data_IF_208501467798
#
_entry.id   IF_208501467798
#
_cell.length_a   1.000
_cell.length_b   1.000
_cell.length_c   1.000
_cell.angle_alpha   90.00
_cell.angle_beta   90.00
_cell.angle_gamma   90.00
#
_symmetry.space_group_name_H-M   'P 1'
#
loop_
_entity.id
_entity.type
_entity.pdbx_description
1 polymer ?
#
# COMPACT_ATOMS: atom_id res chain seq x y z
N UNK A 1 57.04 -17.60 -5.43
CA UNK A 1 56.26 -17.57 -3.88
C UNK A 1 55.50 -16.30 -3.56
N UNK A 2 55.59 -15.25 -4.85
CA UNK A 2 54.78 -13.98 -4.96
C UNK A 2 53.40 -14.04 -4.84
N UNK A 3 52.86 -14.84 -5.30
CA UNK A 3 51.31 -15.13 -6.21
C UNK A 3 50.41 -15.12 -5.33
N UNK A 4 50.69 -15.76 -4.04
CA UNK A 4 49.65 -16.47 -3.07
C UNK A 4 49.08 -15.24 -1.60
N UNK A 5 50.20 -14.34 -1.62
CA UNK A 5 50.59 -13.81 -0.68
C UNK A 5 49.35 -12.54 -1.33
N UNK A 6 49.51 -11.91 -2.43
CA UNK A 6 48.56 -10.97 -3.57
C UNK A 6 47.19 -11.77 -2.85
N UNK A 7 46.74 -13.19 -3.18
CA UNK A 7 45.54 -13.18 -3.08
C UNK A 7 44.90 -12.89 -1.21
N UNK A 8 45.49 -13.72 -0.48
CA UNK A 8 45.33 -13.38 0.45
C UNK A 8 45.25 -11.83 1.44
N UNK A 9 46.17 -11.01 0.71
CA UNK A 9 45.65 -9.73 1.14
C UNK A 9 44.77 -9.21 0.14
N UNK A 10 44.08 -9.55 -0.86
CA UNK A 10 43.00 -9.25 -1.54
C UNK A 10 41.52 -9.80 -0.85
N UNK A 11 41.79 -10.72 -0.06
CA UNK A 11 40.34 -11.83 0.11
C UNK A 11 40.20 -10.76 1.97
N UNK A 12 41.25 -10.88 2.37
CA UNK A 12 41.08 -9.77 3.67
C UNK A 12 40.72 -8.42 3.43
N UNK A 13 41.06 -7.72 2.77
CA UNK A 13 40.71 -6.42 2.20
C UNK A 13 39.20 -6.53 2.08
N UNK A 14 38.58 -7.43 1.36
CA UNK A 14 37.26 -7.95 0.80
C UNK A 14 35.88 -7.93 1.67
N UNK A 15 36.54 -8.57 2.87
CA UNK A 15 36.26 -9.37 3.92
C UNK A 15 36.32 -8.06 5.04
N UNK A 16 37.17 -7.12 5.04
CA UNK A 16 36.79 -6.30 5.97
C UNK A 16 35.71 -5.47 5.25
N UNK A 17 35.17 -5.11 4.04
CA UNK A 17 34.42 -4.49 3.13
C UNK A 17 33.28 -4.70 3.57
N UNK A 18 33.01 -5.82 3.46
CA UNK A 18 31.65 -6.63 3.72
C UNK A 18 31.58 -6.53 5.11
N UNK A 19 32.09 -6.61 6.25
CA UNK A 19 31.43 -6.66 7.35
C UNK A 19 31.35 -5.17 7.78
N UNK A 20 31.83 -3.85 6.99
CA UNK A 20 31.32 -2.52 7.45
C UNK A 20 30.35 -2.46 6.57
N UNK A 21 30.14 -2.72 5.52
CA UNK A 21 28.19 -2.79 5.12
C UNK A 21 27.41 -3.05 5.60
N UNK A 22 28.02 -4.93 6.50
CA UNK A 22 26.55 -5.29 6.94
C UNK A 22 26.67 -4.24 8.09
N UNK A 23 27.26 -4.14 9.13
CA UNK A 23 27.28 -2.77 9.77
C UNK A 23 26.35 -1.52 9.68
N UNK A 24 26.61 -1.10 8.10
CA UNK A 24 25.79 0.28 7.78
C UNK A 24 24.24 0.08 7.52
N UNK A 25 24.28 -1.37 6.75
CA UNK A 25 22.91 -1.74 6.68
C UNK A 25 21.86 -2.39 7.69
N UNK A 26 22.57 -2.46 9.12
CA UNK A 26 22.16 -2.76 9.94
C UNK A 26 21.69 -1.54 10.76
N UNK A 27 22.60 -0.10 10.88
CA UNK A 27 22.43 0.79 11.07
C UNK A 27 21.52 1.94 10.80
N UNK A 28 21.16 1.40 9.38
CA UNK A 28 19.64 1.96 8.39
C UNK A 28 18.33 1.33 8.51
N UNK A 29 18.65 -0.26 8.93
CA UNK A 29 17.63 -0.81 8.89
C UNK A 29 17.06 -0.23 10.45
N UNK A 30 18.10 -0.14 11.49
CA UNK A 30 17.13 0.39 12.89
C UNK A 30 16.69 2.16 12.35
N UNK A 31 17.66 2.94 11.49
CA UNK A 31 16.42 4.30 11.10
C UNK A 31 15.50 4.20 10.60
N UNK A 32 15.27 2.97 9.76
CA UNK A 32 13.80 3.22 8.91
C UNK A 32 12.98 3.26 9.76
N UNK A 33 13.38 1.45 10.80
CA UNK A 33 12.17 1.40 11.91
C UNK A 33 11.52 2.96 12.49
N UNK A 34 12.69 3.43 12.97
CA UNK A 34 12.61 4.81 13.82
C UNK A 34 11.84 5.72 13.15
N UNK A 35 11.72 5.70 11.73
CA UNK A 35 11.11 6.70 11.02
C UNK A 35 9.56 6.04 10.63
N UNK A 36 9.48 5.01 10.64
CA UNK A 36 8.27 4.13 10.32
C UNK A 36 7.39 4.09 11.71
N UNK A 37 8.05 4.81 12.63
CA UNK A 37 7.40 4.51 14.21
C UNK A 37 6.93 6.04 14.72
N UNK A 38 7.84 7.13 13.78
CA UNK A 38 7.41 8.34 13.73
C UNK A 38 6.45 8.77 13.03
N UNK A 39 6.35 8.24 11.85
CA UNK A 39 5.21 8.45 10.56
C UNK A 39 3.49 7.87 10.81
N UNK A 40 4.05 6.74 11.91
CA UNK A 40 2.45 6.15 12.37
C UNK A 40 2.21 6.74 13.59
N UNK A 41 3.32 7.03 14.23
CA UNK A 41 2.42 8.67 15.56
C UNK A 41 2.04 9.73 15.22
N UNK A 42 2.67 10.33 13.83
CA UNK A 42 1.59 11.44 13.12
C UNK A 42 0.35 10.83 12.54
N UNK A 43 0.23 9.65 12.24
CA UNK A 43 -0.78 9.03 11.86
C UNK A 43 -1.90 9.55 12.43
N UNK A 44 -1.82 8.71 14.03
CA UNK A 44 -2.51 8.49 14.83
C UNK A 44 -2.63 9.82 15.74
N UNK A 45 -1.78 10.71 15.40
CA UNK A 45 -2.08 12.32 16.26
C UNK A 45 -3.12 13.22 14.88
N UNK A 46 -3.10 12.53 13.54
CA UNK A 46 -4.15 13.54 12.92
C UNK A 46 -5.32 12.85 12.77
N UNK A 47 -5.79 11.52 12.80
CA UNK A 47 -7.05 10.64 13.34
C UNK A 47 -7.15 11.28 14.47
N UNK A 48 -6.92 11.42 15.51
CA UNK A 48 -6.96 12.05 16.98
C UNK A 48 -7.60 13.08 17.10
N UNK A 49 -6.94 14.13 16.11
CA UNK A 49 -7.45 15.50 15.84
C UNK A 49 -8.77 15.60 15.21
N UNK A 50 -9.21 14.58 14.33
CA UNK A 50 -10.23 14.35 13.23
C UNK A 50 -11.71 13.84 13.99
N UNK A 51 -11.17 13.21 15.27
CA UNK A 51 -11.72 12.44 15.89
C UNK A 51 -12.66 12.74 17.24
N UNK A 52 -11.57 14.23 17.67
CA UNK A 52 -11.93 14.89 19.11
C UNK A 52 -12.98 15.76 18.92
N UNK A 53 -13.55 16.79 17.67
CA UNK A 53 -14.71 17.13 17.60
C UNK A 53 -16.01 16.61 17.62
N UNK A 54 -16.12 15.36 17.29
CA UNK A 54 -16.58 14.60 17.30
C UNK A 54 -17.35 13.69 18.96
N UNK A 55 -16.31 13.42 19.39
CA UNK A 55 -16.56 13.43 21.18
C UNK A 55 -16.38 14.10 21.95
N UNK A 56 -16.65 15.67 21.91
CA UNK A 56 -16.30 16.69 22.09
C UNK A 56 -18.05 17.09 22.61
N UNK A 57 -18.35 17.46 23.91
CA UNK A 57 -19.47 17.78 24.49
C UNK A 57 -19.25 19.40 25.09
N UNK A 58 -20.10 20.43 24.64
CA UNK A 58 -19.65 21.30 25.17
C UNK A 58 -20.72 21.14 26.68
N UNK A 59 -20.05 21.33 27.75
CA UNK A 59 -20.80 21.64 29.04
C UNK A 59 -21.76 22.75 29.00
N UNK A 60 -23.23 22.32 29.25
CA UNK A 60 -24.29 23.63 29.31
C UNK A 60 -24.39 24.14 30.25
N UNK A 61 -23.44 24.31 31.54
CA UNK A 61 -23.36 24.73 32.72
C UNK A 61 -22.70 25.73 33.14
N UNK A 62 -23.08 26.86 32.27
CA UNK A 62 -23.00 28.61 32.25
C UNK A 62 -22.05 28.98 34.08
N UNK A 63 -22.28 27.96 34.60
CA UNK A 63 -21.71 28.17 36.29
C UNK A 63 -20.60 28.16 36.78
N UNK A 64 -19.91 27.20 36.48
CA UNK A 64 -18.50 26.49 36.34
C UNK A 64 -17.35 26.53 35.06
N UNK A 65 -16.61 27.68 35.31
CA UNK A 65 -15.47 28.72 33.55
C UNK A 65 -14.75 26.67 34.25
N UNK A 66 -14.40 25.67 33.78
CA UNK A 66 -14.10 25.02 33.46
C UNK A 66 -13.39 24.42 32.56
N UNK A 67 -11.91 25.13 32.00
CA UNK A 67 -11.13 24.82 30.66
C UNK A 67 -11.50 23.11 30.40
N UNK A 68 -11.73 22.86 29.44
CA UNK A 68 -12.11 21.51 28.67
C UNK A 68 -10.39 21.49 28.52
N UNK A 69 -9.60 20.47 29.15
CA UNK A 69 -8.15 20.36 28.98
C UNK A 69 -8.27 19.16 27.52
N UNK A 70 -7.97 19.99 26.49
CA UNK A 70 -7.98 19.50 25.19
C UNK A 70 -7.10 18.03 25.05
N UNK A 71 -6.00 18.93 25.61
CA UNK A 71 -4.66 17.58 25.60
C UNK A 71 -4.96 16.28 26.28
N UNK A 72 -5.74 16.03 27.27
CA UNK A 72 -6.19 14.81 27.59
C UNK A 72 -6.97 14.01 26.76
N UNK A 73 -7.84 14.83 26.04
CA UNK A 73 -9.11 13.83 25.31
C UNK A 73 -8.15 13.98 24.16
N UNK A 74 -7.12 14.77 23.64
CA UNK A 74 -6.42 14.09 22.30
C UNK A 74 -5.88 12.88 22.69
N UNK A 75 -4.88 12.59 24.15
CA UNK A 75 -3.94 11.48 24.98
C UNK A 75 -4.51 10.51 24.92
N UNK A 76 -5.81 10.55 25.28
CA UNK A 76 -7.00 9.33 25.01
C UNK A 76 -7.24 8.79 24.15
N UNK A 77 -7.63 9.59 22.46
CA UNK A 77 -7.63 9.28 21.20
C UNK A 77 -6.68 8.85 20.53
N UNK A 78 -5.78 9.47 21.19
CA UNK A 78 -4.06 8.60 20.54
C UNK A 78 -4.18 7.68 21.18
N UNK A 79 -4.04 7.08 22.45
CA UNK A 79 -4.09 5.97 23.13
C UNK A 79 -4.93 4.87 22.37
N UNK A 80 -6.29 4.97 22.14
CA UNK A 80 -6.94 3.84 21.45
C UNK A 80 -6.66 3.80 20.10
N UNK A 81 -6.78 4.93 19.55
CA UNK A 81 -5.53 4.74 18.06
C UNK A 81 -4.70 3.93 17.71
N UNK A 82 -3.64 3.84 18.75
CA UNK A 82 -2.42 3.16 19.04
C UNK A 82 -2.87 1.26 19.43
N UNK A 83 -3.22 1.18 20.29
CA UNK A 83 -3.85 0.00 20.70
C UNK A 83 -4.60 -0.32 19.60
N UNK A 84 -5.92 -0.16 18.58
CA UNK A 84 -6.23 -0.42 17.74
C UNK A 84 -4.86 -0.99 16.31
N UNK A 85 -4.26 -0.35 16.23
CA UNK A 85 -2.73 -0.56 15.35
C UNK A 85 -1.90 -1.05 15.92
N UNK A 86 -1.74 -2.21 16.56
CA UNK A 86 -0.78 -2.40 17.13
C UNK A 86 -0.56 -4.01 16.84
N UNK A 87 -0.34 -3.92 15.26
CA UNK A 87 0.49 -4.28 13.98
C UNK A 87 2.62 -3.96 14.47
N UNK A 88 3.12 -5.35 14.39
CA UNK A 88 4.71 -4.98 14.89
C UNK A 88 5.08 -4.08 13.58
N UNK A 89 5.89 -3.22 14.07
CA UNK A 89 6.53 -2.66 13.52
C UNK A 89 7.56 -2.67 11.72
N UNK A 90 7.61 -4.46 12.07
CA UNK A 90 8.48 -5.37 10.99
C UNK A 90 7.22 -5.59 9.73
N UNK A 91 6.09 -5.73 10.17
CA UNK A 91 4.96 -5.64 9.68
C UNK A 91 4.66 -4.27 8.24
N UNK A 92 5.13 -3.57 8.56
CA UNK A 92 4.96 -2.24 7.88
C UNK A 92 5.58 -2.42 6.23
N UNK A 93 4.24 -2.01 5.52
CA UNK A 93 5.21 -1.93 3.98
C UNK A 93 5.96 -1.35 3.70
N UNK A 94 6.37 -0.09 3.86
CA UNK A 94 7.86 0.51 3.79
C UNK A 94 9.20 -0.56 4.51
N UNK A 95 8.63 -0.45 5.44
CA UNK A 95 10.20 -1.81 6.20
C UNK A 95 10.23 -2.86 5.26
N UNK A 96 8.97 -3.37 4.82
CA UNK A 96 9.39 -4.60 3.94
C UNK A 96 9.81 -4.14 2.40
N UNK A 97 9.57 -3.40 2.17
CA UNK A 97 10.42 -2.75 0.79
C UNK A 97 11.63 -2.46 1.12
N UNK A 98 11.91 -1.78 2.28
CA UNK A 98 13.20 -1.31 2.32
C UNK A 98 14.15 -2.90 2.48
N UNK A 99 13.86 -3.71 3.49
CA UNK A 99 14.64 -4.99 2.83
C UNK A 99 14.39 -5.75 1.69
N UNK A 100 13.37 -5.76 0.80
CA UNK A 100 13.25 -6.45 -0.21
C UNK A 100 14.38 -6.12 -1.12
N UNK A 101 14.39 -4.48 -0.88
CA UNK A 101 15.39 -3.55 -1.91
C UNK A 101 17.23 -3.80 -1.48
N UNK A 102 17.27 -3.72 0.02
CA UNK A 102 18.59 -4.24 -0.05
C UNK A 102 19.16 -5.83 -0.04
N UNK A 103 18.07 -6.84 -0.07
CA UNK A 103 17.73 -7.69 -0.51
C UNK A 103 18.39 -8.53 -2.53
N UNK A 104 17.46 -7.48 -3.06
CA UNK A 104 17.68 -7.40 -4.19
C UNK A 104 18.90 -7.31 -4.99
N UNK A 105 19.60 -5.79 -4.16
CA UNK A 105 21.38 -6.24 -4.73
C UNK A 105 22.17 -7.10 -4.87
N UNK A 106 21.91 -7.86 -3.49
CA UNK A 106 22.91 -9.59 -4.54
C UNK A 106 22.12 -10.38 -4.59
N UNK A 107 20.85 -10.40 -4.57
CA UNK A 107 20.04 -11.58 -4.95
C UNK A 107 19.02 -11.68 -5.95
N UNK A 108 18.94 -10.41 -6.76
CA UNK A 108 18.09 -10.15 -7.93
C UNK A 108 17.30 -11.40 -8.93
N UNK A 109 16.35 -11.08 -8.76
CA UNK A 109 15.44 -12.24 -8.94
C UNK A 109 14.77 -13.63 -8.44
N UNK A 110 16.07 -13.42 -6.94
CA UNK A 110 15.45 -14.59 -6.22
C UNK A 110 14.36 -14.01 -4.89
N UNK A 111 13.84 -14.73 -4.49
CA UNK A 111 13.31 -14.08 -3.25
C UNK A 111 13.28 -14.34 -1.82
N UNK A 112 13.09 -13.29 -0.98
CA UNK A 112 13.36 -13.09 0.53
C UNK A 112 13.56 -14.20 1.27
N UNK A 113 14.57 -15.09 1.89
CA UNK A 113 14.70 -16.25 2.57
C UNK A 113 13.55 -15.14 3.73
N UNK A 114 12.74 -16.29 4.59
CA UNK A 114 12.08 -16.49 4.81
C UNK A 114 10.52 -15.53 5.46
N UNK A 115 10.39 -15.01 3.85
CA UNK A 115 8.92 -14.62 3.84
C UNK A 115 8.20 -15.22 3.04
N UNK A 116 8.85 -16.42 3.21
CA UNK A 116 7.86 -17.59 2.24
C UNK A 116 6.90 -18.54 3.38
N UNK A 117 6.31 -18.27 4.93
CA UNK A 117 6.07 -18.66 5.73
C UNK A 117 5.36 -17.89 6.59
N UNK A 118 4.89 -16.41 5.68
CA UNK A 118 3.99 -15.41 6.29
C UNK A 118 3.14 -15.39 5.82
N UNK A 119 2.07 -16.24 5.47
CA UNK A 119 0.70 -15.88 4.74
C UNK A 119 0.87 -16.03 3.22
N UNK A 120 1.01 -17.18 2.63
CA UNK A 120 -0.30 -17.18 1.81
C UNK A 120 -1.80 -17.30 2.74
N UNK A 121 -2.30 -16.45 3.01
CA UNK A 121 -3.45 -16.27 3.11
C UNK A 121 -3.78 -16.19 1.62
N UNK A 122 -4.65 -16.68 0.90
CA UNK A 122 -5.13 -15.73 -0.53
C UNK A 122 -6.10 -14.66 0.42
N UNK A 123 -4.85 -13.77 0.51
CA UNK A 123 -5.82 -12.45 0.14
C UNK A 123 -6.32 -12.66 -1.06
N UNK A 124 -6.95 -12.73 -1.28
CA UNK A 124 -7.84 -12.68 -2.51
C UNK A 124 -8.06 -10.92 -2.49
N UNK A 125 -7.47 -10.74 -3.37
CA UNK A 125 -7.98 -9.71 -4.32
C UNK A 125 -8.41 -8.45 -3.17
N UNK A 126 -7.36 -7.77 -1.98
CA UNK A 126 -7.55 -6.79 -1.55
C UNK A 126 -7.29 -5.75 -3.02
N UNK A 127 -7.40 -5.41 -4.26
CA UNK A 127 -7.10 -4.04 -4.57
C UNK A 127 -7.88 -3.24 -4.07
N UNK A 128 -6.74 -1.81 -3.99
CA UNK A 128 -7.44 -0.82 -3.33
C UNK A 128 -7.76 -0.19 -4.80
N UNK A 129 -7.77 -0.25 -5.90
CA UNK A 129 -8.14 0.02 -6.99
C UNK A 129 -9.27 -0.42 -6.86
N UNK A 130 -10.56 0.56 -6.98
CA UNK A 130 -11.95 0.20 -7.05
C UNK A 130 -12.29 0.63 -8.56
N UNK A 131 -11.29 0.47 -9.61
CA UNK A 131 -11.77 -0.01 -11.12
C UNK A 131 -10.49 -0.26 -11.99
N UNK A 132 -11.23 -0.90 -12.16
CA UNK A 132 -9.98 -1.93 -13.01
C UNK A 132 -9.41 -0.81 -14.32
N UNK A 133 -10.95 0.10 -15.21
CA UNK A 133 -10.54 1.15 -16.85
C UNK A 133 -11.34 2.35 -16.20
N UNK A 134 -10.88 3.45 -16.71
CA UNK A 134 -11.25 4.52 -16.27
C UNK A 134 -12.32 5.11 -17.19
N UNK A 135 -13.54 4.96 -16.76
CA UNK A 135 -14.51 5.83 -16.76
C UNK A 135 -14.92 6.43 -18.19
N UNK A 136 -14.37 7.46 -18.38
CA UNK A 136 -14.00 8.55 -18.97
C UNK A 136 -13.50 7.99 -20.59
N UNK A 137 -12.27 7.40 -20.23
CA UNK A 137 -11.50 7.03 -21.57
C UNK A 137 -11.83 5.25 -22.02
N UNK A 138 -12.13 5.11 -20.82
CA UNK A 138 -11.81 3.14 -21.25
C UNK A 138 -10.80 2.65 -20.99
N UNK A 139 -9.86 3.44 -21.07
CA UNK A 139 -8.25 2.97 -20.94
C UNK A 139 -7.65 2.15 -19.73
N UNK A 140 -7.46 0.85 -19.30
CA UNK A 140 -7.09 0.45 -18.62
C UNK A 140 -6.39 1.17 -17.74
N UNK A 141 -6.60 0.98 -15.93
CA UNK A 141 -6.23 1.87 -15.15
C UNK A 141 -4.44 1.69 -15.58
N UNK A 142 -3.69 0.28 -15.42
CA UNK A 142 -2.71 0.20 -15.49
C UNK A 142 -1.92 0.79 -16.79
N UNK A 143 -2.34 1.56 -17.86
CA UNK A 143 -1.90 2.09 -18.97
C UNK A 143 -2.34 3.21 -19.35
N UNK A 144 -2.61 4.30 -17.72
CA UNK A 144 -2.80 5.42 -17.83
C UNK A 144 -1.43 6.47 -17.49
N UNK A 145 -1.24 7.44 -18.23
CA UNK A 145 -0.05 8.61 -17.92
C UNK A 145 -0.54 9.10 -16.51
N UNK A 146 -1.93 9.78 -16.79
CA UNK A 146 -1.15 10.89 -15.24
C UNK A 146 -2.84 10.27 -14.74
N UNK A 147 -2.79 9.07 -13.52
CA UNK A 147 -3.68 8.94 -13.15
C UNK A 147 -4.08 9.18 -11.96
N UNK A 148 -4.95 9.80 -11.73
CA UNK A 148 -5.40 10.33 -10.45
C UNK A 148 -7.16 9.88 -9.96
N UNK A 149 -6.98 10.12 -8.56
CA UNK A 149 -8.26 9.19 -7.95
C UNK A 149 -8.84 10.86 -6.83
N UNK A 150 -10.42 10.48 -6.93
CA UNK A 150 -11.05 11.18 -6.46
C UNK A 150 -11.24 10.43 -4.97
N UNK A 151 -10.69 11.31 -3.64
CA UNK A 151 -10.71 11.35 -2.56
C UNK A 151 -11.92 11.13 -1.67
N UNK A 152 -13.74 11.01 -2.57
CA UNK A 152 -14.63 11.18 -2.03
C UNK A 152 -14.72 9.77 -2.13
N UNK A 153 -14.64 9.07 -2.95
CA UNK A 153 -15.34 7.62 -4.13
C UNK A 153 -14.41 6.68 -4.53
N UNK A 154 -12.71 7.09 -4.44
CA UNK A 154 -11.83 6.21 -4.89
C UNK A 154 -11.41 5.87 -6.16
N UNK A 155 -12.45 6.93 -7.15
CA UNK A 155 -12.26 5.54 -8.21
C UNK A 155 -11.31 6.87 -9.20
N UNK A 156 -10.66 6.36 -10.13
CA UNK A 156 -9.66 6.29 -10.44
C UNK A 156 -9.39 6.44 -12.17
N UNK A 157 -9.39 8.00 -12.63
CA UNK A 157 -9.19 8.48 -13.94
C UNK A 157 -8.17 8.70 -14.47
N UNK A 158 -8.31 9.56 -16.42
CA UNK A 158 -7.08 9.93 -16.51
C UNK A 158 -7.01 11.34 -15.99
N UNK A 159 -6.35 12.26 -15.97
CA UNK A 159 -6.31 13.32 -15.51
C UNK A 159 -6.58 14.59 -16.17
N UNK A 160 -6.48 14.14 -17.94
CA UNK A 160 -7.11 15.33 -18.62
C UNK A 160 -8.24 15.48 -18.97
N UNK A 161 -8.99 14.18 -19.27
CA UNK A 161 -10.23 13.75 -19.52
C UNK A 161 -11.03 14.46 -18.69
N UNK A 162 -10.91 13.56 -17.03
CA UNK A 162 -11.79 14.12 -15.71
C UNK A 162 -11.47 15.30 -15.73
N UNK A 163 -10.74 16.32 -16.10
CA UNK A 163 -11.03 17.64 -15.84
C UNK A 163 -11.59 18.28 -16.57
N UNK A 164 -11.63 18.21 -18.00
CA UNK A 164 -12.69 18.47 -18.80
C UNK A 164 -14.20 18.25 -18.36
N UNK A 165 -14.56 17.00 -18.21
CA UNK A 165 -15.20 16.40 -17.80
C UNK A 165 -16.25 17.16 -16.39
N UNK A 166 -15.37 17.37 -15.79
CA UNK A 166 -15.98 18.28 -13.69
C UNK A 166 -16.12 19.70 -14.55
N UNK A 167 -15.86 20.21 -15.83
CA UNK A 167 -15.75 21.79 -16.68
C UNK A 167 -17.03 21.80 -17.02
N UNK A 168 -17.43 21.08 -17.88
CA UNK A 168 -18.52 20.35 -19.37
C UNK A 168 -19.75 20.15 -18.71
N UNK A 169 -19.41 19.56 -17.51
CA UNK A 169 -20.86 19.11 -16.64
C UNK A 169 -21.42 19.24 -15.72
N UNK A 170 -22.74 19.34 -15.43
CA UNK A 170 -23.58 20.24 -14.37
C UNK A 170 -24.70 19.73 -13.47
N UNK A 171 -24.90 18.65 -12.58
CA UNK A 171 -23.32 18.40 -11.76
C UNK A 171 -22.14 17.83 -12.05
N UNK A 172 -21.34 17.71 -12.07
CA UNK A 172 -19.89 16.75 -12.75
C UNK A 172 -20.26 15.70 -11.47
N UNK A 173 -21.29 14.44 -11.80
CA UNK A 173 -21.75 13.42 -10.96
C UNK A 173 -20.20 12.02 -11.47
N UNK A 174 -19.99 11.35 -10.20
CA UNK A 174 -18.80 10.64 -10.60
C UNK A 174 -19.49 9.20 -11.69
N UNK A 175 -18.49 8.73 -13.09
CA UNK A 175 -19.75 8.25 -13.95
C UNK A 175 -19.91 7.13 -13.83
N UNK A 176 -18.97 6.12 -13.16
CA UNK A 176 -19.06 4.99 -12.04
C UNK A 176 -20.58 4.91 -11.66
N UNK A 177 -21.15 3.70 -12.13
CA UNK A 177 -22.67 3.74 -11.90
C UNK A 177 -22.79 2.82 -10.49
N UNK A 178 -24.09 3.74 -9.97
CA UNK A 178 -24.11 3.93 -8.50
C UNK A 178 -23.48 4.42 -7.87
N UNK A 179 -22.11 5.48 -7.94
CA UNK A 179 -21.82 6.20 -7.25
C UNK A 179 -22.58 7.12 -7.08
N UNK A 180 -22.88 8.08 -5.87
CA UNK A 180 -23.72 9.29 -6.21
C UNK A 180 -23.21 10.85 -5.85
N UNK A 181 -21.92 10.33 -5.69
CA UNK A 181 -20.64 11.83 -5.45
C UNK A 181 -20.85 12.60 -6.29
N UNK A 182 -20.65 14.04 -6.74
CA UNK A 182 -20.22 14.49 -7.25
C UNK A 182 -18.94 14.97 -7.02
N UNK A 183 -18.03 14.76 -8.33
CA UNK A 183 -16.35 15.27 -8.47
C UNK A 183 -16.34 16.82 -8.59
N UNK A 184 -15.63 17.21 -7.40
CA UNK A 184 -14.57 18.42 -8.07
C UNK A 184 -13.14 18.28 -7.89
N UNK A 185 -12.76 19.52 -8.75
CA UNK A 185 -11.33 19.62 -8.86
C UNK A 185 -9.97 19.59 -8.02
N UNK A 186 -10.55 20.03 -6.66
CA UNK A 186 -9.42 20.03 -5.63
C UNK A 186 -9.86 18.68 -5.18
N UNK A 187 -11.17 17.75 -5.36
CA UNK A 187 -11.10 16.54 -4.74
C UNK A 187 -10.32 14.97 -5.30
N UNK A 188 -9.92 15.52 -7.20
CA UNK A 188 -9.18 14.56 -7.90
C UNK A 188 -7.72 14.73 -8.06
N UNK A 189 -7.05 14.10 -7.28
CA UNK A 189 -5.61 14.05 -6.78
C UNK A 189 -5.00 13.13 -7.42
N UNK A 190 -3.71 13.06 -7.95
CA UNK A 190 -2.66 11.84 -7.61
C UNK A 190 -1.80 11.43 -6.61
N UNK A 191 -2.49 11.05 -5.57
CA UNK A 191 -1.99 10.59 -4.48
C UNK A 191 -0.52 9.73 -4.76
N UNK A 192 0.17 9.53 -4.05
CA UNK A 192 1.79 9.12 -3.54
C UNK A 192 1.61 7.56 -3.80
N UNK A 193 0.32 7.07 -2.91
CA UNK A 193 0.25 5.82 -2.99
C UNK A 193 -0.13 5.03 -4.12
N UNK A 194 -1.05 5.68 -4.84
CA UNK A 194 -1.89 5.70 -6.25
C UNK A 194 -1.20 4.81 -7.08
N UNK A 195 -0.23 5.48 -7.12
CA UNK A 195 1.16 5.19 -8.29
C UNK A 195 1.93 3.62 -7.96
N UNK A 196 2.12 3.58 -6.52
CA UNK A 196 2.21 2.63 -6.23
C UNK A 196 1.49 1.30 -6.45
N UNK A 197 0.32 1.64 -5.92
CA UNK A 197 -1.24 0.69 -5.97
C UNK A 197 -0.89 -0.17 -8.26
N UNK A 198 -1.12 1.08 -8.83
CA UNK A 198 -0.96 0.64 -10.14
C UNK A 198 0.10 0.13 -10.42
N UNK A 199 1.51 0.45 -9.90
CA UNK A 199 2.80 -0.51 -10.31
C UNK A 199 2.64 -2.07 -10.05
N UNK A 200 1.88 -2.06 -8.57
CA UNK A 200 1.73 -3.33 -8.30
C UNK A 200 0.91 -4.14 -9.23
N UNK A 201 -0.52 -3.60 -9.47
CA UNK A 201 -1.46 -4.41 -10.48
C UNK A 201 -0.45 -4.47 -11.68
N UNK A 202 0.70 -3.70 -12.12
CA UNK A 202 1.35 -4.44 -13.79
C UNK A 202 2.14 -5.25 -12.97
N UNK A 203 2.19 -5.40 -12.22
CA UNK A 203 3.96 -6.45 -11.63
C UNK A 203 2.88 -8.05 -11.68
N UNK A 204 2.20 -8.02 -10.92
CA UNK A 204 1.01 -8.76 -10.94
C UNK A 204 0.46 -9.48 -12.04
N UNK A 205 0.81 -8.76 -13.49
CA UNK A 205 0.59 -9.37 -14.82
C UNK A 205 0.43 -10.82 -15.09
N UNK A 206 -0.56 -11.64 -16.07
CA UNK A 206 -0.58 -12.46 -16.05
C UNK A 206 0.39 -13.67 -15.98
N UNK A 207 0.24 -14.25 -15.11
CA UNK A 207 0.72 -15.63 -14.29
C UNK A 207 -0.35 -16.63 -14.18
N UNK A 208 -1.17 -16.31 -14.12
CA UNK A 208 -2.56 -17.20 -14.02
C UNK A 208 -2.73 -17.78 -15.14
N UNK A 209 -2.99 -18.83 -15.21
CA UNK A 209 -2.95 -19.63 -16.63
C UNK A 209 -4.80 -19.38 -16.93
N UNK A 210 -5.02 -18.83 -17.59
CA UNK A 210 -6.31 -18.71 -18.27
C UNK A 210 -7.53 -19.62 -17.77
N UNK A 211 -8.32 -19.46 -16.94
CA UNK A 211 -9.27 -19.89 -16.35
C UNK A 211 -10.72 -19.90 -17.70
N UNK A 212 -10.40 -19.81 -18.54
CA UNK A 212 -10.99 -20.76 -19.68
C UNK A 212 -10.74 -22.26 -19.91
N UNK A 213 -9.62 -22.82 -19.19
CA UNK A 213 -9.53 -24.58 -19.53
C UNK A 213 -9.90 -24.80 -18.54
N UNK A 214 -11.04 -25.20 -17.79
CA UNK A 214 -11.68 -26.21 -17.24
C UNK A 214 -12.53 -27.23 -18.11
N UNK A 215 -11.08 -28.16 -18.48
CA UNK A 215 -11.81 -29.00 -19.54
C UNK A 215 -12.79 -30.18 -18.06
N UNK A 216 -14.01 -29.97 -18.37
CA UNK A 216 -14.72 -30.80 -17.63
C UNK A 216 -14.78 -32.52 -17.79
N UNK A 217 -14.20 -33.41 -17.52
CA UNK A 217 -13.91 -35.03 -17.85
C UNK A 217 -15.18 -35.64 -17.06
N UNK A 218 -16.33 -35.02 -17.17
CA UNK A 218 -16.95 -35.95 -16.19
C UNK A 218 -18.10 -36.66 -16.87
N UNK A 219 -17.67 -37.05 -18.47
CA UNK A 219 -19.03 -37.94 -19.50
C UNK A 219 -18.10 -39.08 -19.73
N UNK A 220 -17.15 -40.35 -19.24
CA UNK A 220 -16.88 -40.74 -19.54
C UNK A 220 -16.77 -42.38 -18.57
N UNK A 221 -18.14 -42.20 -17.80
CA UNK A 221 -18.91 -43.64 -17.40
C UNK A 221 -20.22 -43.68 -17.64
N UNK A 222 -20.19 -44.56 -19.07
CA UNK A 222 -21.25 -45.99 -19.16
C UNK A 222 -21.61 -46.14 -20.49
N UNK A 223 -21.21 -46.93 -21.20
CA UNK A 223 -21.67 -47.59 -22.01
C UNK A 223 -20.82 -48.96 -21.89
N UNK A 224 -20.98 -49.89 -20.94
CA UNK A 224 -21.30 -51.01 -21.73
C UNK A 224 -22.17 -51.97 -22.47
N UNK A 225 -21.61 -52.00 -24.13
CA UNK A 225 -22.54 -52.70 -25.00
C UNK A 225 -21.81 -53.92 -25.30
N UNK A 226 -21.54 -55.09 -25.05
CA UNK A 226 -21.68 -56.47 -25.42
C UNK A 226 -21.00 -56.81 -26.73
N UNK A 227 -20.24 -57.64 -26.70
CA UNK A 227 -19.77 -59.13 -27.58
C UNK A 227 -18.79 -59.44 -27.16
#
# INVERSE_FOLDING_TARGET
MSSVAAKLSNIADVASSDAQALVVVQKLEETVLEMVASYEDCVALTQAIKAVPSVYQPSDQASTFQETNFKTLLEAEVGKIKQASSASGQNNPLFRQFRESVWNVHHAGQPMPGEEQEDIVMTSTQMTILNVTCPLTGKPVIELENPVRCVDCRHIYEKNPVMHYIRSKKPPQCPIAGCPRILQIGNVVCDPLLRIEIEELRSSGPTAPNATNVEDFTDLLDEDEDD
#
